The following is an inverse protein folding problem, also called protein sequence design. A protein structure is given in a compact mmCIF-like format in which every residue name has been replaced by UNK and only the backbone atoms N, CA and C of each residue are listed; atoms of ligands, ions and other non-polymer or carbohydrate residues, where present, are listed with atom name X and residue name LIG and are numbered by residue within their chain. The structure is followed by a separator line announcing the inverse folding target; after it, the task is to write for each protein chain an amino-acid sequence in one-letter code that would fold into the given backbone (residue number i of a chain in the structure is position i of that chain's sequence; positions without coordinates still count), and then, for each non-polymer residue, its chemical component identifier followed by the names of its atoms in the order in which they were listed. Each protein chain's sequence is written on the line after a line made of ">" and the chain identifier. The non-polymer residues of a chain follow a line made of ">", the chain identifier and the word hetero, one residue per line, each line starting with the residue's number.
data_IF_956730401811
#
_entry.id   IF_956730401811
#
_cell.length_a   1.000
_cell.length_b   1.000
_cell.length_c   1.000
_cell.angle_alpha   90.00
_cell.angle_beta   90.00
_cell.angle_gamma   90.00
#
_symmetry.space_group_name_H-M   'P 1'
#
loop_
_entity.id
_entity.type
_entity.pdbx_description
1 polymer ?
#
# COMPACT_ATOMS: atom_id res chain seq x y z
N UNK A 1 5.58 -7.04 24.06
CA UNK A 1 6.95 -6.52 23.37
C UNK A 1 7.89 -7.72 23.12
N UNK A 2 8.10 -8.77 22.17
CA UNK A 2 10.23 -9.09 22.48
C UNK A 2 11.16 -8.26 22.18
N UNK A 3 11.39 -8.72 23.81
CA UNK A 3 13.09 -7.79 24.20
C UNK A 3 14.19 -8.56 23.32
N UNK A 4 13.64 -9.65 22.36
CA UNK A 4 14.73 -10.12 21.71
C UNK A 4 14.35 -10.40 20.30
N UNK A 5 15.49 -10.78 19.45
CA UNK A 5 15.39 -11.35 17.90
C UNK A 5 15.24 -12.76 17.69
N UNK A 6 14.27 -13.18 19.10
CA UNK A 6 14.53 -14.58 18.81
C UNK A 6 13.01 -15.22 19.12
N UNK A 7 12.30 -16.43 19.27
CA UNK A 7 10.89 -16.90 19.35
C UNK A 7 9.49 -16.40 18.41
N UNK A 8 8.55 -16.13 18.75
CA UNK A 8 7.56 -16.06 18.12
C UNK A 8 7.10 -16.98 16.81
N UNK A 9 5.78 -16.89 16.50
CA UNK A 9 5.63 -17.31 15.17
C UNK A 9 6.36 -17.57 14.14
N UNK A 10 7.18 -16.49 13.65
CA UNK A 10 8.53 -16.14 12.78
C UNK A 10 9.86 -16.72 13.30
N UNK A 11 9.78 -16.95 14.48
CA UNK A 11 11.35 -16.98 14.99
C UNK A 11 12.32 -15.75 15.14
N UNK A 12 11.96 -14.53 14.54
CA UNK A 12 12.01 -13.01 14.86
C UNK A 12 11.53 -12.76 15.99
N UNK A 13 11.09 -12.87 17.09
CA UNK A 13 11.30 -11.98 18.07
C UNK A 13 10.50 -10.56 17.62
N UNK A 14 11.28 -9.76 18.30
CA UNK A 14 10.85 -8.00 18.60
C UNK A 14 11.70 -7.63 16.12
N UNK A 15 12.05 -8.16 15.74
CA UNK A 15 12.44 -7.77 14.45
C UNK A 15 11.12 -7.62 13.13
N UNK A 16 11.63 -7.14 12.31
CA UNK A 16 10.95 -6.48 11.52
C UNK A 16 11.16 -7.96 10.53
N UNK A 17 9.78 -8.56 10.05
CA UNK A 17 9.64 -9.47 9.05
C UNK A 17 9.79 -8.93 7.71
N UNK A 18 9.56 -7.47 7.30
CA UNK A 18 9.77 -7.42 5.93
C UNK A 18 9.68 -5.71 5.66
N UNK A 19 10.71 -5.80 4.83
CA UNK A 19 10.89 -4.49 4.33
C UNK A 19 10.95 -3.96 2.80
N UNK A 20 10.16 -3.29 2.42
CA UNK A 20 10.22 -3.23 0.98
C UNK A 20 10.04 -1.47 0.25
N UNK A 21 10.53 -1.39 -0.61
CA UNK A 21 10.45 0.19 -1.35
C UNK A 21 11.47 0.81 -1.24
N UNK A 22 12.65 0.53 -0.06
CA UNK A 22 13.93 1.08 -0.69
C UNK A 22 15.31 0.21 0.50
N UNK A 23 15.42 -0.72 -0.25
CA UNK A 23 16.40 -1.16 -0.25
C UNK A 23 17.69 -0.88 1.10
N UNK A 24 17.93 0.37 0.93
CA UNK A 24 19.06 0.87 1.64
C UNK A 24 18.59 1.07 2.99
N UNK A 25 17.24 1.33 3.31
CA UNK A 25 16.61 1.30 4.51
C UNK A 25 17.28 0.14 5.48
N UNK A 26 17.69 -1.28 5.05
CA UNK A 26 17.95 -2.27 5.73
C UNK A 26 19.57 -3.01 5.03
N UNK A 27 20.31 -2.09 4.64
CA UNK A 27 21.65 -2.28 4.16
C UNK A 27 21.65 -3.33 2.90
N UNK A 28 21.27 -3.65 2.23
CA UNK A 28 20.56 -4.30 1.12
C UNK A 28 20.85 -3.50 -0.47
N UNK A 29 21.81 -4.47 -1.26
CA UNK A 29 21.94 -3.24 -2.44
C UNK A 29 20.37 -3.66 -3.26
N UNK A 30 19.73 -2.81 -4.55
CA UNK A 30 18.70 -3.11 -4.68
C UNK A 30 18.47 -1.66 -5.62
N UNK A 31 17.04 -1.45 -6.40
CA UNK A 31 16.46 -0.29 -6.58
C UNK A 31 15.61 0.37 -5.81
N UNK A 32 16.08 1.84 -5.35
CA UNK A 32 14.61 2.35 -4.48
C UNK A 32 13.16 2.32 -5.54
N UNK A 33 12.10 2.10 -5.19
CA UNK A 33 11.01 1.78 -5.92
C UNK A 33 9.91 2.69 -5.45
N UNK A 34 10.43 3.48 -3.92
CA UNK A 34 9.30 4.07 -2.88
C UNK A 34 10.21 5.41 -3.24
N UNK A 35 9.87 6.19 -3.30
CA UNK A 35 10.74 7.84 -3.79
C UNK A 35 10.68 8.28 -2.18
N UNK A 36 9.56 8.52 -1.13
CA UNK A 36 8.99 9.09 -0.24
C UNK A 36 8.24 8.20 0.29
N UNK A 37 7.84 9.24 1.67
CA UNK A 37 7.00 8.09 2.59
C UNK A 37 5.94 8.11 2.00
N UNK A 38 5.08 6.97 2.26
CA UNK A 38 3.75 6.48 1.65
C UNK A 38 2.69 6.76 2.61
N UNK A 39 1.53 6.78 2.77
CA UNK A 39 0.77 6.57 3.71
C UNK A 39 -0.71 5.14 3.58
N UNK A 40 -1.52 5.71 4.38
CA UNK A 40 -2.16 4.70 4.55
C UNK A 40 -2.12 3.03 4.28
N UNK A 41 -1.18 2.25 4.24
CA UNK A 41 -0.66 1.03 4.50
C UNK A 41 -1.28 -0.02 4.57
N UNK A 42 -2.19 -0.81 3.87
CA UNK A 42 -3.14 -2.00 4.17
C UNK A 42 -3.02 -2.89 4.12
N UNK A 43 -3.47 -3.98 4.53
CA UNK A 43 -3.46 -5.36 3.44
C UNK A 43 -4.89 -5.33 2.62
N UNK A 44 -5.32 -5.46 1.57
CA UNK A 44 -6.53 -5.58 0.90
C UNK A 44 -7.29 -7.07 1.18
N UNK A 45 -8.36 -6.34 2.41
CA UNK A 45 -9.14 -7.61 2.66
C UNK A 45 -10.10 -9.00 2.30
N UNK A 46 -9.81 -9.94 2.22
CA UNK A 46 -10.27 -11.13 1.78
C UNK A 46 -11.46 -10.75 1.21
N UNK A 47 -12.20 -11.28 -0.13
CA UNK A 47 -13.66 -10.82 -0.72
C UNK A 47 -12.94 -9.43 -1.69
N UNK A 48 -12.07 -9.16 -2.11
CA UNK A 48 -11.73 -8.46 -2.65
C UNK A 48 -10.66 -8.42 -3.78
N UNK A 49 -10.73 -7.83 -5.02
CA UNK A 49 -9.46 -8.37 -5.96
C UNK A 49 -8.16 -7.93 -5.12
N UNK A 50 -7.25 -8.44 -5.85
CA UNK A 50 -5.71 -8.60 -4.68
C UNK A 50 -5.83 -8.85 -3.46
N UNK A 51 -6.71 -9.46 -2.99
CA UNK A 51 -6.95 -9.66 -1.79
C UNK A 51 -5.34 -10.68 -0.60
N UNK A 52 -5.04 -9.88 0.10
CA UNK A 52 -3.85 -10.37 0.32
C UNK A 52 -2.63 -9.32 -0.30
N UNK A 53 -3.19 -8.74 -0.81
CA UNK A 53 -1.52 -7.54 -0.96
C UNK A 53 -1.30 -6.83 -0.18
N UNK A 54 -0.18 -5.95 -0.01
CA UNK A 54 -0.46 -4.63 0.94
C UNK A 54 -0.78 -3.43 -0.37
N UNK A 55 -2.10 -2.64 -0.28
CA UNK A 55 -1.74 -1.47 -0.52
C UNK A 55 -1.79 0.00 0.20
N UNK A 56 -1.07 0.74 -0.63
CA UNK A 56 -0.60 2.20 -0.38
C UNK A 56 -0.95 3.06 -1.05
N UNK A 57 -0.85 4.59 -0.52
CA UNK A 57 -1.32 5.74 -1.18
C UNK A 57 0.70 6.44 -1.23
N UNK A 58 0.87 6.28 -2.35
CA UNK A 58 2.04 6.98 -2.97
C UNK A 58 2.02 8.29 -3.61
N UNK A 59 2.34 9.47 -2.60
CA UNK A 59 2.17 10.96 -3.02
C UNK A 59 3.47 10.91 -4.04
N UNK A 60 4.69 10.27 -3.93
CA UNK A 60 5.54 10.89 -4.77
C UNK A 60 5.43 10.09 -6.10
N UNK A 61 5.19 9.48 -6.74
CA UNK A 61 4.92 8.50 -7.62
C UNK A 61 5.40 9.01 -9.18
N UNK A 62 5.32 8.65 -10.18
CA UNK A 62 5.38 9.10 -11.31
C UNK A 62 6.73 10.54 -11.38
N UNK A 63 7.89 10.45 -10.94
CA UNK A 63 8.54 10.79 -10.59
C UNK A 63 8.48 12.38 -9.96
N UNK A 64 8.07 11.75 -8.84
CA UNK A 64 6.97 12.78 -7.95
C UNK A 64 6.37 13.96 -8.42
N UNK A 65 5.40 13.43 -9.82
CA UNK A 65 4.64 14.35 -10.18
C UNK A 65 3.12 14.17 -9.96
N UNK A 66 3.36 12.85 -9.11
CA UNK A 66 1.33 12.23 -9.34
C UNK A 66 1.53 11.40 -8.00
N UNK A 67 0.17 11.37 -7.34
CA UNK A 67 -0.20 10.29 -6.51
C UNK A 67 -0.95 9.17 -6.62
N UNK A 68 -0.17 8.00 -6.29
CA UNK A 68 -0.70 6.66 -7.17
C UNK A 68 -1.12 5.93 -5.81
N UNK A 69 -2.64 4.55 -6.00
CA UNK A 69 -2.81 4.12 -4.95
C UNK A 69 -1.84 2.76 -5.35
N UNK A 70 -0.96 2.45 -4.67
CA UNK A 70 -0.46 0.83 -5.42
C UNK A 70 -0.36 -0.08 -4.46
N UNK A 71 -0.64 -1.06 -5.03
CA UNK A 71 -0.58 -2.24 -4.47
C UNK A 71 1.03 -3.99 -4.68
N UNK A 72 1.15 -4.13 -3.70
CA UNK A 72 2.28 -5.30 -3.85
C UNK A 72 1.83 -6.68 -3.34
N UNK A 73 1.80 -7.83 -3.82
CA UNK A 73 2.22 -9.51 -3.61
C UNK A 73 3.36 -9.38 -2.91
N UNK A 74 3.22 -9.20 -1.35
CA UNK A 74 4.77 -9.79 -0.26
C UNK A 74 4.83 -11.07 -0.51
N UNK A 75 6.06 -11.54 -0.57
CA UNK A 75 6.36 -13.36 -0.61
C UNK A 75 5.96 -13.52 0.53
N UNK A 76 4.85 -13.30 1.19
CA UNK A 76 4.35 -14.55 2.50
C UNK A 76 4.82 -16.03 2.34
N UNK A 77 5.19 -16.27 3.45
CA UNK A 77 5.26 -17.67 3.74
C UNK A 77 5.17 -17.84 5.29
N UNK A 78 4.01 -18.33 5.19
CA UNK A 78 3.45 -18.58 6.90
C UNK A 78 3.50 -17.65 7.80
N UNK A 79 4.68 -17.71 8.39
CA UNK A 79 4.75 -15.81 9.30
C UNK A 79 6.01 -15.37 8.86
N UNK A 80 6.37 -15.79 7.81
CA UNK A 80 7.64 -15.12 7.65
C UNK A 80 8.12 -14.86 6.08
N UNK A 81 8.41 -13.98 5.41
CA UNK A 81 8.52 -13.72 3.99
C UNK A 81 9.91 -14.11 3.18
N UNK A 82 9.44 -14.49 2.17
CA UNK A 82 10.41 -15.28 1.19
C UNK A 82 11.90 -14.18 0.55
N UNK A 83 12.77 -14.35 0.99
CA UNK A 83 13.94 -13.29 0.34
C UNK A 83 15.41 -14.71 0.03
N UNK A 84 15.82 -13.90 -0.93
CA UNK A 84 17.16 -14.38 -1.59
C UNK A 84 18.15 -13.91 -0.88
N UNK A 85 18.72 -14.61 -0.05
CA UNK A 85 20.35 -13.53 0.54
C UNK A 85 21.14 -12.84 0.09
N UNK A 86 20.96 -11.83 -0.03
CA UNK A 86 21.74 -10.72 -0.45
C UNK A 86 20.97 -9.56 -1.67
N UNK A 87 20.02 -10.41 -2.03
CA UNK A 87 19.20 -9.40 -2.15
C UNK A 87 17.66 -8.74 -1.45
N UNK A 88 17.50 -7.64 -2.33
CA UNK A 88 16.43 -6.83 -1.89
C UNK A 88 15.20 -8.14 -1.41
N UNK A 89 13.84 -7.33 -0.73
CA UNK A 89 12.93 -8.40 -1.03
C UNK A 89 12.15 -8.21 -2.20
N UNK A 90 11.39 -8.90 -2.64
CA UNK A 90 10.66 -9.00 -3.99
C UNK A 90 8.61 -8.26 -3.63
N UNK A 91 7.97 -7.96 -4.50
CA UNK A 91 8.41 -7.30 -5.42
C UNK A 91 9.02 -6.72 -6.09
N UNK A 92 9.89 -6.43 -7.15
CA UNK A 92 10.79 -5.30 -7.95
C UNK A 92 9.99 -4.57 -8.00
N UNK A 93 9.06 -4.43 -8.39
CA UNK A 93 7.85 -3.07 -8.36
C UNK A 93 6.52 -2.94 -8.02
N UNK A 94 5.50 -2.32 -8.17
CA UNK A 94 4.22 -2.51 -7.56
C UNK A 94 3.77 -3.87 -8.31
N UNK A 95 2.49 -4.80 -8.17
CA UNK A 95 1.69 -5.18 -8.79
C UNK A 95 0.41 -4.80 -9.40
N UNK A 96 0.03 -3.88 -8.65
CA UNK A 96 -1.12 -3.80 -9.65
C UNK A 96 -1.27 -1.66 -9.06
N UNK A 97 -1.23 -1.07 -9.90
CA UNK A 97 -1.88 0.49 -9.53
C UNK A 97 -3.03 0.92 -10.15
N UNK A 98 -3.64 2.11 -9.54
CA UNK A 98 -4.32 3.10 -9.95
C UNK A 98 -3.88 4.43 -9.86
N UNK A 99 -3.82 5.27 -10.46
CA UNK A 99 -3.21 6.67 -11.53
C UNK A 99 -4.31 7.68 -10.30
N UNK A 100 -4.14 8.26 -9.18
CA UNK A 100 -5.20 8.71 -8.73
C UNK A 100 -5.39 10.51 -9.68
N UNK A 101 -6.66 10.50 -9.87
CA UNK A 101 -7.08 12.19 -10.70
C UNK A 101 -6.78 13.35 -10.12
N UNK A 102 -5.93 13.04 -9.10
CA UNK A 102 -4.65 14.67 -8.18
C UNK A 102 -3.97 14.39 -7.78
N UNK A 103 -2.96 15.05 -7.69
CA UNK A 103 -1.57 14.46 -6.95
C UNK A 103 -1.97 15.58 -5.71
N UNK A 104 -1.13 14.79 -4.75
CA UNK A 104 -1.43 15.47 -3.71
C UNK A 104 -0.14 15.36 -2.46
N UNK A 105 0.37 16.05 -1.45
CA UNK A 105 1.06 15.55 -0.35
C UNK A 105 0.85 15.37 0.95
N UNK A 106 -0.53 15.66 0.80
CA UNK A 106 -1.00 14.77 2.15
C UNK A 106 -1.41 13.29 2.89
N UNK A 107 -1.78 13.38 3.58
CA UNK A 107 -1.81 12.12 4.15
C UNK A 107 -2.43 11.02 3.16
N UNK A 108 -4.27 11.31 3.06
CA UNK A 108 -4.99 10.82 2.01
C UNK A 108 -4.83 9.01 2.47
N UNK A 109 -6.40 8.70 1.67
CA UNK A 109 -6.78 7.31 1.50
C UNK A 109 -6.96 6.68 0.79
N UNK A 110 -7.23 5.41 0.55
CA UNK A 110 -7.31 4.47 -0.32
C UNK A 110 -7.85 3.04 0.22
N UNK A 111 -9.36 2.72 -0.45
CA UNK A 111 -9.43 1.39 -0.14
C UNK A 111 -10.13 0.76 -1.68
N UNK A 112 -9.42 -1.06 -1.44
CA UNK A 112 -10.05 -1.49 -2.43
C UNK A 112 -11.25 -1.89 -2.24
N UNK A 113 -12.54 -2.27 -2.53
CA UNK A 113 -14.23 -2.39 -2.37
C UNK A 113 -14.11 -4.04 -3.08
N UNK A 114 -15.17 -4.75 -2.70
CA UNK A 114 -15.74 -5.66 -2.98
C UNK A 114 -15.84 -5.80 -4.55
N UNK A 115 -17.38 -5.06 -4.71
CA UNK A 115 -17.14 -4.68 -6.27
C UNK A 115 -16.23 -4.55 -6.52
N UNK A 116 -14.98 -4.81 -6.77
CA UNK A 116 -13.90 -4.54 -7.64
C UNK A 116 -13.58 -2.84 -7.89
N UNK A 117 -13.83 -1.77 -7.46
CA UNK A 117 -13.94 -0.52 -7.21
C UNK A 117 -12.85 -0.39 -6.46
N UNK A 118 -12.23 1.19 -6.40
CA UNK A 118 -11.00 1.55 -5.87
C UNK A 118 -11.88 3.25 -5.30
N UNK A 119 -11.52 3.24 -3.64
CA UNK A 119 -12.22 4.34 -2.86
C UNK A 119 -10.56 5.34 -2.98
N UNK A 120 -10.75 6.57 -3.06
CA UNK A 120 -10.08 7.12 -2.71
C UNK A 120 -10.35 8.68 -2.19
N UNK A 121 -9.35 8.82 -1.15
CA UNK A 121 -9.30 10.12 -0.82
C UNK A 121 -8.19 11.23 -0.73
N UNK A 122 -8.55 12.92 -0.98
CA UNK A 122 -7.20 13.04 -1.33
C UNK A 122 -7.50 14.02 -0.15
N UNK A 123 -6.23 13.94 0.57
CA UNK A 123 -6.65 14.61 1.59
C UNK A 123 -6.50 16.35 1.29
N UNK A 124 -7.60 17.15 2.44
CA UNK A 124 -7.24 18.61 1.78
C UNK A 124 -7.96 18.41 0.55
N UNK A 125 -8.48 17.82 -0.17
CA UNK A 125 -8.86 18.04 -1.36
C UNK A 125 -10.39 17.19 -1.77
N UNK A 126 -10.43 16.29 -2.26
CA UNK A 126 -12.17 15.83 -2.21
C UNK A 126 -11.88 14.12 -2.43
N UNK A 127 -13.35 13.20 -2.54
CA UNK A 127 -13.29 11.57 -2.28
C UNK A 127 -13.72 11.34 -3.72
N UNK A 128 -13.29 10.49 -4.11
CA UNK A 128 -13.84 9.56 -5.38
C UNK A 128 -13.99 8.14 -5.30
N UNK A 129 -14.79 7.61 -6.28
CA UNK A 129 -14.27 6.13 -6.39
C UNK A 129 -15.03 5.93 -7.66
N UNK A 130 -13.46 5.14 -8.31
CA UNK A 130 -13.17 4.30 -9.60
C UNK A 130 -14.02 2.79 -9.51
N UNK A 131 -14.55 2.81 -10.89
CA UNK A 131 -14.92 1.23 -11.34
C UNK A 131 -13.47 0.39 -11.71
N UNK A 132 -13.59 -0.67 -11.92
CA UNK A 132 -12.05 -1.90 -12.93
C UNK A 132 -11.64 -1.01 -14.12
N UNK A 133 -12.47 -0.33 -14.51
CA UNK A 133 -11.62 0.46 -15.32
C UNK A 133 -11.24 1.96 -15.96
N UNK A 134 -11.18 2.35 -14.16
CA UNK A 134 -10.92 3.48 -13.91
C UNK A 134 -12.09 4.77 -14.20
N UNK A 135 -13.23 4.70 -14.64
CA UNK A 135 -14.48 5.67 -14.70
C UNK A 135 -14.58 5.81 -12.76
N UNK A 136 -14.62 7.24 -13.14
CA UNK A 136 -15.91 7.71 -11.67
C UNK A 136 -17.14 7.33 -11.72
N UNK A 137 -16.94 6.72 -10.85
CA UNK A 137 -18.58 6.15 -10.56
C UNK A 137 -19.54 7.07 -9.31
N UNK A 138 -18.36 7.50 -8.84
CA UNK A 138 -19.02 8.47 -7.36
C UNK A 138 -17.76 9.68 -6.85
N UNK A 139 -18.30 10.83 -6.25
CA UNK A 139 -17.36 11.63 -6.10
C UNK A 139 -18.02 12.61 -4.70
N UNK A 140 -17.15 13.25 -4.21
CA UNK A 140 -17.91 13.85 -3.11
C UNK A 140 -17.13 15.51 -3.01
N UNK A 141 -17.42 16.39 -2.91
CA UNK A 141 -16.50 18.02 -2.72
C UNK A 141 -16.59 17.88 -1.45
N UNK A 142 -15.16 17.18 -0.84
CA UNK A 142 -15.00 17.56 1.03
C UNK A 142 -13.81 16.97 1.39
N UNK A 143 -13.10 17.88 2.29
CA UNK A 143 -11.54 17.58 2.00
C UNK A 143 -11.01 17.13 3.21
N UNK A 144 -11.45 15.97 3.46
CA UNK A 144 -10.24 15.87 5.48
C UNK A 144 -9.21 15.28 4.97
N UNK A 145 -8.27 15.24 5.65
CA UNK A 145 -7.08 14.98 5.77
C UNK A 145 -7.03 13.42 5.36
N UNK A 146 -8.06 12.42 5.84
CA UNK A 146 -8.34 11.07 5.55
C UNK A 146 -9.63 10.98 5.93
N UNK A 147 -9.99 10.01 5.04
CA UNK A 147 -11.34 9.54 4.96
C UNK A 147 -11.73 7.91 4.34
N UNK A 148 -12.58 7.41 5.23
CA UNK A 148 -12.34 5.75 5.45
C UNK A 148 -14.01 5.00 4.74
N UNK A 149 -14.01 4.54 3.99
CA UNK A 149 -15.09 3.84 3.32
C UNK A 149 -15.38 2.76 3.74
N UNK A 150 -16.70 2.48 4.12
CA UNK A 150 -17.17 0.95 4.45
C UNK A 150 -17.96 0.62 3.49
N UNK A 151 -18.58 -1.09 3.99
CA UNK A 151 -19.69 -1.55 3.17
C UNK A 151 -20.72 -1.31 4.09
N UNK A 152 -22.09 -1.84 3.85
CA UNK A 152 -22.88 -1.61 5.30
C UNK A 152 -22.89 -3.13 6.11
N UNK A 153 -22.47 -3.90 5.37
CA UNK A 153 -21.54 -5.10 6.43
C UNK A 153 -20.75 -5.46 6.74
N UNK A 154 -20.22 -4.08 7.26
CA UNK A 154 -18.70 -4.27 7.78
C UNK A 154 -19.12 -3.24 9.53
#
# INVERSE_FOLDING_TARGET
>A
EAATSSGGNSGMGGDFLYRWGNPDNYDTPGTQVIPAAVHDVRWIKPGRPNAGYLQFVNNSALGNTGTTIDAIDPPLNGYTYTRTPGQAFTPSTYDWRHVALTGNSGQSASDRMPDGNTFVAISNGYMYEVDTNGNVVWQYADGPQKAFRYTCDD
#
